data_IF_950780412118
#
_entry.id   IF_950780412118
#
_cell.length_a   1.000
_cell.length_b   1.000
_cell.length_c   1.000
_cell.angle_alpha   90.00
_cell.angle_beta   90.00
_cell.angle_gamma   90.00
#
_symmetry.space_group_name_H-M   'P 1'
#
loop_
_entity.id
_entity.type
_entity.pdbx_description
1 polymer ?
#
# COMPACT_ATOMS: atom_id res chain seq x y z
N UNK A 1 13.03 17.02 -0.78
CA UNK A 1 11.99 16.18 -0.58
C UNK A 1 11.82 14.90 -1.31
N UNK A 2 11.45 13.99 -1.02
CA UNK A 2 11.81 12.52 -1.21
C UNK A 2 10.93 12.26 -2.30
N UNK A 3 10.35 13.26 -2.61
CA UNK A 3 8.72 13.10 -3.81
C UNK A 3 9.73 12.71 -5.15
N UNK A 4 9.41 11.56 -5.70
CA UNK A 4 9.50 11.61 -7.09
C UNK A 4 8.31 12.33 -7.73
N UNK A 5 8.75 12.98 -8.37
CA UNK A 5 7.97 13.59 -9.64
C UNK A 5 7.28 12.79 -10.77
N UNK A 6 7.91 11.77 -11.03
CA UNK A 6 7.96 10.80 -12.13
C UNK A 6 8.82 9.54 -11.67
N UNK A 7 8.47 8.24 -12.36
CA UNK A 7 9.02 6.89 -12.47
C UNK A 7 10.42 7.01 -12.93
N UNK A 8 11.06 6.37 -12.49
CA UNK A 8 12.49 6.72 -12.68
C UNK A 8 12.76 5.75 -14.64
N UNK A 9 13.61 6.33 -15.82
CA UNK A 9 13.23 6.11 -17.17
C UNK A 9 13.44 4.56 -17.19
N UNK A 10 14.39 3.87 -16.54
CA UNK A 10 15.07 2.57 -16.15
C UNK A 10 13.40 2.00 -16.12
N UNK A 11 13.62 1.89 -14.19
CA UNK A 11 12.52 1.31 -14.33
C UNK A 11 10.88 1.15 -14.85
N UNK A 12 10.48 2.58 -15.63
CA UNK A 12 9.33 2.38 -15.90
C UNK A 12 9.47 1.80 -17.33
N UNK A 13 10.61 1.61 -18.51
CA UNK A 13 10.65 1.18 -19.46
C UNK A 13 10.52 -0.20 -19.23
N UNK A 14 11.26 -0.57 -18.20
CA UNK A 14 10.61 -2.56 -17.80
C UNK A 14 9.56 -2.66 -17.50
N UNK A 15 8.56 -1.49 -16.62
CA UNK A 15 7.59 -2.09 -16.14
C UNK A 15 6.29 -1.68 -16.86
N UNK A 16 6.46 -0.48 -17.93
CA UNK A 16 5.21 -0.26 -18.90
C UNK A 16 4.59 -1.26 -19.19
N UNK A 17 5.61 -2.14 -20.13
CA UNK A 17 4.60 -3.40 -21.47
C UNK A 17 4.08 -4.19 -20.37
N UNK A 18 4.53 -4.59 -19.51
CA UNK A 18 4.59 -5.85 -18.19
C UNK A 18 3.49 -5.78 -17.33
N UNK A 19 2.83 -4.91 -16.68
CA UNK A 19 1.81 -4.46 -15.83
C UNK A 19 0.72 -4.07 -16.51
N UNK A 20 -0.48 -4.40 -15.76
CA UNK A 20 -1.93 -3.99 -16.52
C UNK A 20 -2.34 -3.29 -16.25
N UNK A 21 -1.60 -2.43 -15.46
CA UNK A 21 -2.02 -0.64 -15.08
C UNK A 21 -1.72 -0.23 -13.38
N UNK A 22 -1.93 0.39 -13.24
CA UNK A 22 -1.83 1.24 -11.60
C UNK A 22 -3.11 1.88 -11.45
N UNK A 23 -3.09 1.76 -9.81
CA UNK A 23 -4.23 2.07 -9.37
C UNK A 23 -3.66 3.28 -8.11
N UNK A 24 -4.39 4.57 -8.10
CA UNK A 24 -4.14 5.43 -6.26
C UNK A 24 -5.32 5.37 -5.49
N UNK A 25 -4.01 4.99 -4.49
CA UNK A 25 -5.03 5.31 -2.64
C UNK A 25 -4.97 6.47 -2.10
N UNK A 26 -5.86 6.56 -1.16
CA UNK A 26 -6.32 7.57 -0.45
C UNK A 26 -5.59 7.32 0.74
N UNK A 27 -5.39 7.95 1.90
CA UNK A 27 -4.90 8.17 3.09
C UNK A 27 -5.22 7.33 3.52
N UNK A 28 -6.97 7.58 3.84
CA UNK A 28 -7.66 7.31 4.53
C UNK A 28 -7.69 5.28 4.56
N UNK A 29 -7.58 5.42 3.54
CA UNK A 29 -7.31 3.58 2.70
C UNK A 29 -6.25 3.02 3.06
N UNK A 30 -5.04 3.86 3.46
CA UNK A 30 -4.00 3.43 3.77
C UNK A 30 -3.68 3.31 5.37
N UNK A 31 -4.77 4.14 5.87
CA UNK A 31 -4.64 3.84 7.42
C UNK A 31 -5.05 2.70 8.03
N UNK A 32 -6.75 2.59 7.46
CA UNK A 32 -7.34 1.17 7.27
C UNK A 32 -6.34 -0.30 7.58
N UNK A 33 -5.43 -0.06 6.24
CA UNK A 33 -4.96 -0.97 5.26
C UNK A 33 -4.06 -1.50 6.49
N UNK A 34 -3.18 -0.12 6.86
CA UNK A 34 -1.82 -0.17 8.00
C UNK A 34 -2.68 -0.88 9.59
N UNK A 35 -3.86 -0.43 10.35
CA UNK A 35 -4.47 -0.78 10.87
C UNK A 35 -5.41 -2.86 10.69
N UNK A 36 -5.20 -3.18 9.32
CA UNK A 36 -6.25 -4.27 9.18
C UNK A 36 -5.04 -5.13 8.96
N UNK A 37 -3.24 -4.83 8.82
CA UNK A 37 -2.30 -5.66 9.01
C UNK A 37 -1.72 -5.61 10.35
N UNK A 38 -2.06 -4.74 11.06
CA UNK A 38 -1.68 -4.82 12.52
C UNK A 38 -2.45 -5.65 13.38
N UNK A 39 -4.10 -5.63 13.20
CA UNK A 39 -5.09 -5.84 13.95
C UNK A 39 -4.82 -7.62 13.20
N UNK A 40 -4.78 -7.82 12.01
CA UNK A 40 -5.21 -9.04 11.90
C UNK A 40 -3.80 -10.09 11.52
N UNK A 41 -2.98 -9.62 11.14
CA UNK A 41 -1.70 -10.41 10.45
C UNK A 41 -0.40 -10.26 11.60
N UNK A 42 -0.77 -9.11 12.20
CA UNK A 42 0.27 -9.16 13.23
C UNK A 42 1.33 -8.25 12.98
N UNK A 43 1.34 -7.89 11.39
CA UNK A 43 2.36 -6.81 10.64
C UNK A 43 2.63 -5.45 11.23
N UNK A 44 3.40 -4.60 11.52
CA UNK A 44 3.49 -3.18 11.78
C UNK A 44 4.20 -2.89 10.10
N UNK A 45 3.63 -2.22 9.60
CA UNK A 45 3.80 -1.54 7.91
C UNK A 45 3.56 0.01 8.12
N UNK A 46 4.46 0.74 7.28
CA UNK A 46 4.54 1.75 6.88
C UNK A 46 3.55 2.44 6.05
N UNK A 47 2.97 3.63 6.09
CA UNK A 47 2.42 4.21 4.62
C UNK A 47 2.61 4.29 3.53
N UNK A 48 3.43 3.97 2.83
CA UNK A 48 4.19 3.29 1.80
C UNK A 48 4.17 1.96 1.55
N UNK A 49 4.45 0.94 2.22
CA UNK A 49 4.54 -0.36 2.64
C UNK A 49 2.91 -0.76 2.55
N UNK A 50 2.36 0.08 2.90
CA UNK A 50 0.60 -0.34 3.08
C UNK A 50 -0.20 -0.06 1.84
N UNK A 51 0.58 0.41 0.65
CA UNK A 51 -0.09 0.52 -0.67
C UNK A 51 -1.23 -0.38 -1.06
N UNK A 52 0.09 -1.64 -1.34
CA UNK A 52 -0.75 -2.45 -2.07
C UNK A 52 -1.90 -3.49 -1.46
N UNK A 53 -1.67 -3.73 -0.05
CA UNK A 53 -2.78 -3.73 0.97
C UNK A 53 -4.17 -2.76 0.59
N UNK A 54 -3.80 -1.46 0.85
CA UNK A 54 -4.79 -0.80 0.77
C UNK A 54 -5.43 -0.87 -0.64
N UNK A 55 -5.21 -0.77 -2.06
CA UNK A 55 -5.94 -0.98 -3.28
C UNK A 55 -7.00 -2.37 -3.28
N UNK A 56 -6.17 -3.66 -2.47
CA UNK A 56 -6.82 -4.81 -2.37
C UNK A 56 -8.13 -4.59 -1.49
N UNK A 57 -7.76 -4.03 -0.05
CA UNK A 57 -9.05 -3.96 0.60
C UNK A 57 -10.19 -2.78 0.18
N UNK A 58 -9.52 -1.76 -0.54
CA UNK A 58 -10.81 -0.98 -1.33
C UNK A 58 -11.24 -1.47 -2.43
N UNK A 59 -10.72 -2.17 -2.50
CA UNK A 59 -12.33 -3.21 -3.80
C UNK A 59 -11.17 -2.41 -5.47
N UNK A 60 -10.34 -1.68 -5.00
CA UNK A 60 -9.66 -1.16 -6.01
C UNK A 60 -8.59 -2.48 -7.51
N UNK A 61 -8.58 -3.16 -6.45
CA UNK A 61 -7.61 -4.27 -7.69
C UNK A 61 -8.99 -5.25 -7.65
N UNK A 62 -9.78 -6.25 -8.93
CA UNK A 62 -10.51 -7.69 -8.41
C UNK A 62 -9.92 -8.75 -8.05
N UNK A 63 -10.07 -9.06 -7.27
CA UNK A 63 -9.21 -9.76 -5.98
C UNK A 63 -10.64 -11.12 -6.11
N UNK A 64 -11.85 -10.42 -6.21
CA UNK A 64 -13.09 -12.02 -6.00
C UNK A 64 -12.56 -12.77 -6.76
N UNK A 65 -12.63 -14.27 -5.91
CA UNK A 65 -12.32 -15.44 -6.14
C UNK A 65 -11.16 -15.76 -7.01
N UNK A 66 -10.01 -15.07 -6.46
CA UNK A 66 -8.91 -15.21 -6.79
C UNK A 66 -7.62 -15.21 -5.61
N UNK A 67 -6.61 -15.78 -5.80
CA UNK A 67 -5.60 -16.00 -5.04
C UNK A 67 -4.60 -14.33 -5.59
N UNK A 68 -4.67 -13.56 -4.56
CA UNK A 68 -3.69 -12.36 -4.56
C UNK A 68 -2.63 -12.52 -3.59
N UNK A 69 -1.28 -12.17 -4.21
CA UNK A 69 -0.51 -11.74 -3.20
C UNK A 69 -0.23 -10.76 -3.04
N UNK A 70 -0.20 -10.19 -2.03
CA UNK A 70 0.01 -8.96 -1.41
C UNK A 70 1.83 -8.47 -0.81
N UNK A 71 2.64 -7.39 -1.51
CA UNK A 71 3.53 -7.38 -0.70
C UNK A 71 3.88 -5.96 0.22
N UNK A 72 3.83 -6.68 1.05
CA UNK A 72 4.31 -5.16 2.34
C UNK A 72 5.77 -5.12 2.00
N UNK A 73 6.05 -3.22 1.32
CA UNK A 73 7.59 -3.08 1.09
C UNK A 73 8.36 -2.72 2.37
N UNK A 74 7.80 -2.24 3.54
CA UNK A 74 8.28 -1.67 4.46
C UNK A 74 7.71 -1.25 5.79
N UNK A 75 8.54 -1.53 7.25
CA UNK A 75 7.81 -1.26 8.38
C UNK A 75 8.25 -0.23 9.05
N UNK A 76 9.02 0.56 7.92
CA UNK A 76 9.67 1.92 9.39
C UNK A 76 8.83 2.91 9.32
N UNK A 77 7.58 2.71 10.37
CA UNK A 77 6.97 4.06 10.61
C UNK A 77 7.23 4.62 12.10
N UNK A 78 7.23 5.88 11.82
CA UNK A 78 6.54 6.63 13.29
C UNK A 78 5.99 6.23 13.96
N UNK A 79 5.87 6.45 15.40
CA UNK A 79 5.16 5.86 16.31
C UNK A 79 3.75 6.67 16.16
N UNK A 80 4.04 8.06 16.13
CA UNK A 80 2.73 9.00 16.44
C UNK A 80 1.89 8.80 14.96
N UNK A 81 2.87 8.38 14.03
CA UNK A 81 1.66 8.13 12.67
C UNK A 81 1.00 6.75 12.56
N UNK A 82 1.64 5.41 13.00
CA UNK A 82 1.29 4.06 13.28
C UNK A 82 0.62 4.24 14.51
N UNK A 83 0.07 5.37 15.08
CA UNK A 83 -1.20 5.28 16.15
C UNK A 83 -2.43 6.33 15.80
N UNK A 84 -1.85 7.22 15.11
CA UNK A 84 -2.87 7.85 13.79
C UNK A 84 -3.56 6.85 13.06
N UNK A 85 -2.96 5.97 12.46
CA UNK A 85 -3.54 4.52 12.04
C UNK A 85 -4.19 4.15 12.38
N UNK A 86 -4.26 3.46 14.10
CA UNK A 86 -4.87 2.55 14.69
C UNK A 86 -5.86 3.31 15.12
N UNK A 87 -6.07 4.43 15.40
CA UNK A 87 -7.27 5.29 15.74
C UNK A 87 -7.77 5.23 14.49
N UNK A 88 -7.81 5.31 12.88
CA UNK A 88 -8.17 5.58 12.03
C UNK A 88 -10.00 4.23 11.79
N UNK A 89 -11.13 4.93 11.75
CA UNK A 89 -11.84 4.08 11.55
C UNK A 89 -12.33 3.76 9.75
#
# INVERSE_FOLDING_TARGET
SLLSKQPGALTFSINHPRLAGGVAVTRAEIFRAMRFAFEHLKVVAEPGGAVALAAVLAGKVNARGRVVGVVISGGNVDPAVFAQALAAG
#
